data_IF_875266047869
#
_entry.id   IF_875266047869
#
_cell.length_a   1.000
_cell.length_b   1.000
_cell.length_c   1.000
_cell.angle_alpha   90.00
_cell.angle_beta   90.00
_cell.angle_gamma   90.00
#
_symmetry.space_group_name_H-M   'P 1'
#
loop_
_entity.id
_entity.type
_entity.pdbx_description
1 polymer ?
#
# COMPACT_ATOMS: atom_id res chain seq x y z
N UNK A 1 -19.50 19.82 -9.01
CA UNK A 1 -19.44 19.53 -7.30
C UNK A 1 -20.07 18.23 -7.15
N UNK A 2 -19.42 17.43 -7.04
CA UNK A 2 -20.18 15.54 -6.64
C UNK A 2 -19.33 15.12 -5.37
N UNK A 3 -20.22 15.29 -4.54
CA UNK A 3 -20.14 14.77 -2.77
C UNK A 3 -20.13 13.15 -3.06
N UNK A 4 -19.44 12.30 -2.90
CA UNK A 4 -19.87 10.67 -2.35
C UNK A 4 -19.30 10.40 -1.44
N UNK A 5 -19.74 9.99 -0.61
CA UNK A 5 -19.70 9.86 1.32
C UNK A 5 -19.10 9.07 1.14
N UNK A 6 -18.87 8.34 2.41
CA UNK A 6 -18.01 7.49 3.31
C UNK A 6 -19.20 6.31 2.89
N UNK A 7 -18.49 4.99 3.25
CA UNK A 7 -19.01 3.81 3.47
C UNK A 7 -20.34 3.63 3.22
N UNK A 8 -19.88 2.53 2.33
CA UNK A 8 -21.04 1.57 2.65
C UNK A 8 -21.31 0.00 2.53
N UNK A 9 -21.20 -0.91 3.51
CA UNK A 9 -21.28 -2.19 3.33
C UNK A 9 -21.68 -2.64 2.31
N UNK A 10 -20.99 -2.82 1.20
CA UNK A 10 -20.98 -3.95 0.16
C UNK A 10 -19.97 -4.96 0.44
N UNK A 11 -21.08 -5.95 1.38
CA UNK A 11 -20.24 -7.44 1.49
C UNK A 11 -20.21 -7.80 -0.27
N UNK A 12 -19.23 -7.73 -1.11
CA UNK A 12 -19.36 -8.57 -2.42
C UNK A 12 -19.42 -9.57 -2.18
N UNK A 13 -20.41 -10.59 -2.74
CA UNK A 13 -20.54 -11.88 -2.14
C UNK A 13 -19.33 -13.05 -2.64
N UNK A 14 -18.15 -13.19 -1.71
CA UNK A 14 -16.84 -13.40 -1.81
C UNK A 14 -17.08 -15.03 -2.17
N UNK A 15 -16.13 -15.57 -2.93
CA UNK A 15 -16.04 -16.86 -3.46
C UNK A 15 -15.56 -17.41 -2.11
N UNK A 16 -16.23 -19.04 -1.76
CA UNK A 16 -15.62 -19.84 -0.77
C UNK A 16 -14.31 -19.23 -0.95
N UNK A 17 -13.59 -19.42 -1.62
CA UNK A 17 -11.61 -19.52 -1.90
C UNK A 17 -11.41 -18.09 -1.29
N UNK A 18 -11.99 -17.11 -1.72
CA UNK A 18 -11.11 -15.71 -1.56
C UNK A 18 -11.53 -15.43 0.00
N UNK A 19 -12.86 -16.11 0.77
CA UNK A 19 -12.93 -15.58 2.10
C UNK A 19 -11.36 -16.90 3.09
N UNK A 20 -11.40 -18.00 2.70
CA UNK A 20 -10.57 -19.10 3.33
C UNK A 20 -9.07 -18.07 2.97
N UNK A 21 -8.58 -17.73 1.94
CA UNK A 21 -7.46 -16.79 1.80
C UNK A 21 -7.75 -15.62 2.26
N UNK A 22 -8.46 -14.90 2.84
CA UNK A 22 -8.81 -13.77 3.96
C UNK A 22 -8.16 -14.08 5.36
N UNK A 23 -8.76 -15.22 5.70
CA UNK A 23 -8.56 -15.73 7.31
C UNK A 23 -7.13 -16.37 7.68
N UNK A 24 -6.76 -16.76 6.09
CA UNK A 24 -5.47 -17.47 5.93
C UNK A 24 -4.49 -16.08 5.94
N UNK A 25 -4.44 -15.18 5.86
CA UNK A 25 -3.78 -14.08 5.64
C UNK A 25 -3.44 -13.32 7.03
N UNK A 26 -5.00 -13.31 7.79
CA UNK A 26 -4.88 -12.58 8.93
C UNK A 26 -4.48 -13.57 10.00
N UNK A 27 -4.45 -14.84 10.32
CA UNK A 27 -3.60 -15.63 10.80
C UNK A 27 -2.13 -15.92 10.77
N UNK A 28 -1.89 -15.37 9.89
CA UNK A 28 -0.38 -15.66 9.39
C UNK A 28 0.38 -14.25 9.78
N UNK A 29 -0.31 -13.05 9.48
CA UNK A 29 0.35 -11.80 10.00
C UNK A 29 0.34 -11.63 11.10
N UNK A 30 -0.40 -12.26 12.02
CA UNK A 30 -0.51 -12.30 13.29
C UNK A 30 0.51 -12.80 14.14
N UNK A 31 0.50 -14.47 13.38
CA UNK A 31 1.68 -15.32 13.84
C UNK A 31 3.17 -14.54 13.98
N UNK A 32 3.04 -13.41 12.56
CA UNK A 32 4.40 -12.91 12.47
C UNK A 32 4.71 -11.74 13.43
N UNK A 33 3.54 -11.12 13.67
CA UNK A 33 3.91 -10.30 15.06
C UNK A 33 3.21 -8.82 14.49
N UNK A 34 2.42 -9.19 13.22
CA UNK A 34 1.95 -7.91 12.54
C UNK A 34 0.09 -8.01 12.94
N UNK A 35 -0.12 -6.71 13.55
CA UNK A 35 -1.34 -6.82 13.66
C UNK A 35 -1.91 -5.12 13.30
N UNK A 36 -2.87 -5.04 12.60
CA UNK A 36 -3.85 -4.14 12.68
C UNK A 36 -5.10 -3.73 13.50
N UNK A 37 -4.84 -2.49 13.89
CA UNK A 37 -5.61 -2.17 15.04
C UNK A 37 -7.10 -1.73 14.32
N UNK A 38 -7.52 -1.78 13.29
CA UNK A 38 -8.80 -1.25 12.73
C UNK A 38 -9.15 -2.64 11.60
N UNK A 39 -10.44 -2.50 11.47
CA UNK A 39 -11.17 -3.55 10.73
C UNK A 39 -10.99 -3.35 9.23
N UNK A 40 -10.45 -1.68 8.74
CA UNK A 40 -10.61 -1.14 7.61
C UNK A 40 -8.62 -1.96 6.88
N UNK A 41 -8.04 -0.91 8.06
CA UNK A 41 -6.48 -1.58 7.78
C UNK A 41 -6.59 -2.94 7.86
N UNK A 42 -6.96 -3.99 8.66
CA UNK A 42 -7.15 -5.69 8.08
C UNK A 42 -7.56 -5.40 6.28
N UNK A 43 -8.47 -5.25 6.26
CA UNK A 43 -8.92 -5.42 4.68
C UNK A 43 -8.26 -4.40 3.72
N UNK A 44 -7.64 -3.42 4.14
CA UNK A 44 -6.77 -3.15 3.47
C UNK A 44 -5.47 -3.42 2.88
N UNK A 45 -4.69 -4.34 3.95
CA UNK A 45 -3.60 -5.44 4.03
C UNK A 45 -3.79 -6.55 3.43
N UNK A 46 -4.95 -7.40 3.39
CA UNK A 46 -5.13 -8.68 2.69
C UNK A 46 -5.62 -8.25 1.21
N UNK A 47 -6.34 -6.83 1.00
CA UNK A 47 -6.03 -6.20 -0.74
C UNK A 47 -4.64 -6.64 -1.15
N UNK A 48 -4.02 -5.50 -0.29
CA UNK A 48 -1.93 -5.47 -0.49
C UNK A 48 -2.14 -7.00 -0.80
N UNK A 49 -1.76 -7.92 -0.42
CA UNK A 49 -1.25 -9.27 -0.07
C UNK A 49 -1.67 -9.69 -1.64
N UNK A 50 -3.26 -9.88 -1.94
CA UNK A 50 -3.56 -10.27 -3.23
C UNK A 50 -3.13 -9.50 -4.25
N UNK A 51 -2.85 -8.14 -4.07
CA UNK A 51 -2.47 -7.32 -5.46
C UNK A 51 -1.14 -8.10 -5.72
N UNK A 52 0.02 -8.12 -4.63
CA UNK A 52 1.17 -8.56 -4.64
C UNK A 52 1.40 -9.60 -5.18
N UNK A 53 0.70 -10.69 -4.85
CA UNK A 53 0.60 -12.06 -4.99
C UNK A 53 -0.17 -11.96 -7.01
N UNK A 54 -1.20 -11.26 -7.22
CA UNK A 54 -1.44 -11.55 -8.73
C UNK A 54 0.00 -10.80 -9.29
N UNK A 55 0.41 -9.67 -9.03
CA UNK A 55 1.72 -8.88 -9.95
C UNK A 55 2.97 -10.43 -10.11
N UNK A 56 3.01 -10.81 -8.90
CA UNK A 56 4.78 -11.90 -8.53
C UNK A 56 4.05 -13.09 -9.53
N UNK A 57 2.59 -13.59 -9.95
CA UNK A 57 1.95 -14.74 -10.54
C UNK A 57 2.06 -14.32 -12.08
N UNK A 58 1.41 -13.15 -12.32
CA UNK A 58 1.66 -12.19 -13.43
C UNK A 58 3.20 -12.12 -14.16
N UNK A 59 4.02 -12.30 -13.55
CA UNK A 59 5.21 -11.76 -13.57
C UNK A 59 6.74 -13.19 -13.77
N UNK A 60 5.91 -14.17 -12.97
CA UNK A 60 6.63 -15.05 -13.07
C UNK A 60 5.92 -16.27 -14.03
N UNK A 61 5.25 -15.84 -14.89
CA UNK A 61 3.92 -16.57 -15.72
C UNK A 61 3.16 -17.61 -15.19
N UNK A 62 3.03 -17.50 -13.91
CA UNK A 62 2.32 -18.90 -13.18
C UNK A 62 1.32 -18.69 -11.74
N UNK A 63 0.64 -19.19 -11.58
CA UNK A 63 -0.18 -19.18 -10.60
C UNK A 63 1.14 -19.57 -9.12
N UNK A 64 0.82 -18.19 -8.23
CA UNK A 64 1.70 -17.95 -6.82
C UNK A 64 0.68 -18.39 -5.91
N UNK A 65 1.16 -19.58 -5.25
CA UNK A 65 0.38 -19.45 -3.68
C UNK A 65 0.04 -18.64 -2.66
N UNK A 66 -0.79 -18.64 -1.98
CA UNK A 66 -0.97 -17.52 -1.19
C UNK A 66 0.06 -17.35 0.24
N UNK A 67 0.76 -18.48 0.47
CA UNK A 67 1.87 -18.17 1.24
C UNK A 67 3.16 -17.97 0.50
N UNK A 68 3.39 -18.18 -0.57
CA UNK A 68 4.48 -17.51 -1.41
C UNK A 68 4.12 -16.09 -1.69
N UNK A 69 2.87 -15.55 -1.66
CA UNK A 69 2.58 -14.41 -1.61
C UNK A 69 2.71 -13.65 -0.54
N UNK A 70 2.29 -13.84 0.30
CA UNK A 70 2.49 -13.39 1.94
C UNK A 70 4.35 -13.10 1.85
N UNK A 71 4.51 -14.00 2.08
CA UNK A 71 5.91 -14.37 2.37
C UNK A 71 6.78 -13.18 1.73
N UNK A 72 6.48 -13.25 0.30
CA UNK A 72 6.76 -12.29 -0.92
C UNK A 72 6.76 -10.73 -0.68
N UNK A 73 5.40 -10.31 -0.03
CA UNK A 73 4.91 -9.53 0.20
C UNK A 73 5.80 -9.03 1.64
N UNK A 74 5.12 -9.85 2.45
CA UNK A 74 5.88 -9.00 3.96
C UNK A 74 8.01 -8.47 3.88
N UNK A 75 8.83 -9.64 2.82
CA UNK A 75 9.86 -8.87 2.76
C UNK A 75 9.51 -8.10 2.26
N UNK A 76 9.21 -7.87 0.83
CA UNK A 76 9.37 -7.22 -0.30
C UNK A 76 8.60 -5.79 -0.54
N UNK A 77 7.41 -5.67 0.57
CA UNK A 77 6.90 -4.50 0.82
C UNK A 77 6.87 -4.31 2.04
N UNK A 78 6.23 -4.80 3.05
CA UNK A 78 6.07 -4.22 4.16
C UNK A 78 7.06 -4.04 5.04
N UNK A 79 8.01 -4.82 5.20
CA UNK A 79 9.13 -4.37 5.68
C UNK A 79 9.76 -3.36 5.62
N UNK A 80 10.47 -3.47 4.05
CA UNK A 80 10.52 -2.21 3.90
C UNK A 80 10.35 -1.02 3.86
N UNK A 81 8.68 -0.49 4.48
CA UNK A 81 8.65 0.70 4.45
C UNK A 81 8.35 0.36 5.84
N UNK A 82 8.08 -0.41 6.66
CA UNK A 82 8.51 -0.37 8.39
C UNK A 82 9.87 0.12 8.42
N UNK A 83 10.97 -0.25 8.32
CA UNK A 83 12.12 0.01 8.05
C UNK A 83 12.19 1.36 7.32
N UNK A 84 11.54 2.24 6.40
CA UNK A 84 11.60 3.24 5.94
C UNK A 84 11.16 4.70 7.00
N UNK A 85 9.37 3.79 7.22
CA UNK A 85 8.72 4.38 8.32
C UNK A 85 9.70 4.93 9.96
N UNK A 86 10.69 4.03 10.36
CA UNK A 86 11.20 4.07 11.58
C UNK A 86 12.32 4.96 11.05
N UNK A 87 12.86 5.06 10.04
CA UNK A 87 14.31 5.83 9.58
C UNK A 87 14.01 7.31 9.78
N UNK A 88 12.95 7.66 9.26
CA UNK A 88 12.19 8.81 8.71
C UNK A 88 11.43 9.49 9.84
N UNK A 89 11.37 8.84 11.28
CA UNK A 89 10.31 8.75 12.06
C UNK A 89 9.08 9.51 11.81
N UNK A 90 8.55 8.79 10.46
CA UNK A 90 7.08 9.00 9.76
C UNK A 90 5.99 9.19 11.28
N UNK A 91 5.77 7.90 11.99
CA UNK A 91 4.81 8.14 13.02
C UNK A 91 4.57 9.31 13.74
N UNK A 92 5.55 10.19 14.27
CA UNK A 92 5.71 11.11 14.73
C UNK A 92 5.25 12.76 14.08
N UNK A 93 5.02 12.94 12.90
CA UNK A 93 4.57 13.40 11.81
C UNK A 93 3.22 13.44 11.81
N UNK A 94 2.49 12.75 11.95
CA UNK A 94 1.47 12.07 12.04
C UNK A 94 0.46 11.65 13.67
N UNK A 95 0.60 12.67 14.00
CA UNK A 95 -0.17 12.36 15.69
C UNK A 95 -1.66 11.77 15.92
N UNK A 96 -2.40 11.92 14.77
CA UNK A 96 -3.87 12.01 14.21
C UNK A 96 -3.95 10.35 13.67
N UNK A 97 -2.96 9.89 12.84
CA UNK A 97 -3.32 8.40 12.00
C UNK A 97 -2.31 7.60 12.53
N UNK A 98 -2.92 6.11 12.94
CA UNK A 98 -1.87 5.18 13.46
C UNK A 98 -0.93 4.62 12.54
N UNK A 99 -0.27 3.87 13.02
CA UNK A 99 1.51 3.31 12.67
C UNK A 99 0.75 2.48 11.35
N UNK A 100 -0.13 1.91 11.57
CA UNK A 100 -0.42 0.88 10.94
C UNK A 100 -1.42 1.48 9.75
N UNK A 101 -2.15 2.13 9.33
CA UNK A 101 -2.63 2.76 8.92
C UNK A 101 -1.75 3.86 7.81
N UNK A 102 -0.46 4.71 8.63
CA UNK A 102 0.51 5.01 7.81
C UNK A 102 1.11 4.12 7.23
N UNK A 103 1.06 2.90 7.25
CA UNK A 103 1.93 2.09 6.63
C UNK A 103 1.08 1.35 5.81
N UNK A 104 0.22 1.25 5.39
CA UNK A 104 -0.64 0.97 3.90
C UNK A 104 -0.59 2.02 3.02
N UNK A 105 -0.56 3.32 3.97
CA UNK A 105 -1.36 4.40 3.04
C UNK A 105 0.35 4.79 2.52
N UNK A 106 1.22 4.56 3.06
CA UNK A 106 2.55 4.89 2.50
C UNK A 106 2.91 3.30 1.37
N UNK A 107 2.17 1.99 1.37
CA UNK A 107 2.34 1.42 0.43
C UNK A 107 1.61 1.59 -0.72
N UNK A 108 0.01 1.99 -0.69
CA UNK A 108 -0.54 2.52 -1.54
C UNK A 108 0.17 3.56 -2.44
N UNK A 109 1.05 4.70 -1.49
CA UNK A 109 1.25 5.61 -2.20
C UNK A 109 2.88 5.29 -3.43
N UNK A 110 3.63 3.94 -2.57
CA UNK A 110 4.79 3.58 -3.42
C UNK A 110 4.33 2.83 -4.77
N UNK A 111 3.01 2.07 -4.46
CA UNK A 111 2.43 1.56 -5.43
C UNK A 111 2.61 2.76 -6.82
N UNK A 112 1.83 3.40 -6.55
CA UNK A 112 1.30 4.87 -7.43
C UNK A 112 2.81 5.10 -7.90
N UNK A 113 3.49 5.42 -6.92
CA UNK A 113 5.37 5.96 -7.72
C UNK A 113 5.35 5.16 -8.48
N UNK A 114 5.63 3.36 -8.59
CA UNK A 114 6.42 2.82 -8.94
C UNK A 114 5.60 2.69 -10.27
N UNK A 115 4.32 3.18 -10.68
CA UNK A 115 3.71 3.16 -11.57
C UNK A 115 4.25 4.41 -12.79
N UNK A 116 4.97 5.58 -12.46
CA UNK A 116 6.17 6.76 -12.57
C UNK A 116 7.22 6.38 -12.94
N UNK A 117 7.93 5.66 -11.55
CA UNK A 117 9.39 5.33 -11.95
C UNK A 117 9.21 4.01 -11.03
N UNK A 118 9.79 2.75 -12.55
CA UNK A 118 9.81 1.56 -11.66
C UNK A 118 10.55 1.11 -10.36
N UNK A 119 11.78 2.07 -10.75
CA UNK A 119 13.09 2.08 -9.57
C UNK A 119 12.42 2.62 -8.33
N UNK A 120 11.32 3.43 -7.95
CA UNK A 120 10.89 4.23 -6.88
C UNK A 120 11.28 3.23 -5.50
N UNK A 121 11.95 3.84 -4.55
CA UNK A 121 12.44 3.19 -3.03
C UNK A 121 11.10 3.33 -2.40
N UNK A 122 11.14 2.24 -1.19
CA UNK A 122 10.31 2.31 0.05
C UNK A 122 10.63 3.86 1.05
N UNK A 123 11.87 4.06 1.00
CA UNK A 123 12.63 5.46 1.45
C UNK A 123 12.14 6.93 0.85
N UNK A 124 11.98 6.53 -0.77
CA UNK A 124 11.03 7.99 -1.44
C UNK A 124 9.76 7.62 -1.59
N UNK A 125 9.25 6.98 -1.07
CA UNK A 125 7.59 6.65 -0.84
C UNK A 125 7.46 7.22 0.69
N UNK A 126 7.79 6.86 1.60
CA UNK A 126 7.82 7.59 2.75
C UNK A 126 8.38 8.96 3.18
N UNK A 127 9.26 9.36 2.32
CA UNK A 127 9.47 10.74 2.28
C UNK A 127 8.74 11.59 0.93
N UNK A 128 8.36 10.77 0.25
CA UNK A 128 7.44 11.81 -0.71
C UNK A 128 6.14 11.67 -0.26
N UNK A 129 5.14 10.90 0.70
CA UNK A 129 4.46 11.12 1.15
C UNK A 129 4.32 12.31 2.44
N UNK A 130 5.00 11.92 3.36
CA UNK A 130 5.36 12.94 4.31
C UNK A 130 5.08 14.94 3.59
N UNK A 131 6.34 14.49 2.55
CA UNK A 131 6.14 15.87 1.71
C UNK A 131 4.69 16.53 0.92
N UNK A 132 3.44 15.17 0.60
CA UNK A 132 2.35 15.79 0.08
C UNK A 132 1.43 15.63 1.34
N UNK A 133 1.55 14.63 2.52
CA UNK A 133 -0.27 14.68 2.97
C UNK A 133 0.30 15.28 4.54
N UNK A 134 1.65 14.91 4.92
CA UNK A 134 2.77 15.59 6.31
C UNK A 134 1.65 17.06 6.33
N UNK A 135 1.99 17.11 7.80
CA UNK A 135 1.24 18.50 8.23
C UNK A 135 2.74 19.35 7.94
N UNK A 136 2.61 20.74 7.93
CA UNK A 136 3.24 21.85 7.76
C UNK A 136 4.86 21.63 8.35
N UNK A 137 4.90 21.41 9.73
CA UNK A 137 6.05 20.65 10.37
C UNK A 137 6.81 19.72 9.64
N UNK A 138 5.67 18.56 9.02
CA UNK A 138 6.67 17.39 8.26
C UNK A 138 7.41 17.47 7.12
N UNK A 139 6.45 18.66 6.44
CA UNK A 139 6.78 19.14 5.19
C UNK A 139 8.61 19.87 5.53
N UNK A 140 8.25 20.68 6.61
CA UNK A 140 9.56 21.34 6.73
C UNK A 140 10.82 20.18 7.25
N UNK A 141 10.23 18.87 7.88
CA UNK A 141 11.68 18.19 8.25
C UNK A 141 11.87 17.27 7.06
N UNK A 142 10.66 17.12 5.67
CA UNK A 142 10.91 15.92 4.62
C UNK A 142 11.93 17.10 3.63
N UNK A 143 11.89 18.18 3.52
CA UNK A 143 12.97 18.79 2.75
C UNK A 143 14.30 19.02 3.51
N UNK A 144 14.48 19.04 4.53
CA UNK A 144 15.77 18.34 5.45
C UNK A 144 16.47 17.13 5.66
N UNK A 145 15.50 16.24 5.00
CA UNK A 145 15.56 14.30 4.78
C UNK A 145 15.90 14.23 3.67
N UNK A 146 15.83 15.58 2.65
CA UNK A 146 16.13 14.90 0.89
C UNK A 146 17.30 15.08 0.93
N UNK A 147 18.62 14.99 1.56
CA UNK A 147 20.17 15.06 1.44
C UNK A 147 19.98 14.60 0.70
N UNK A 148 20.10 13.51 -0.06
CA UNK A 148 20.34 12.22 -0.89
C UNK A 148 19.78 12.79 -2.38
N UNK A 149 20.32 13.37 -3.36
CA UNK A 149 20.73 13.43 -4.76
C UNK A 149 20.12 12.61 -5.41
N UNK A 150 18.58 13.02 -6.30
CA UNK A 150 18.61 12.35 -7.87
C UNK A 150 17.28 12.52 -7.85
N UNK A 151 15.96 12.66 -7.15
CA UNK A 151 14.83 12.63 -7.28
C UNK A 151 13.87 13.83 -7.94
N UNK A 152 14.96 14.52 -8.47
CA UNK A 152 13.85 16.11 -8.69
C UNK A 152 13.91 15.97 -10.35
N UNK A 153 14.38 15.18 -11.29
CA UNK A 153 14.35 15.62 -12.65
C UNK A 153 12.97 15.55 -13.46
N UNK A 154 11.95 15.31 -12.82
CA UNK A 154 10.25 15.32 -13.40
C UNK A 154 9.70 15.89 -12.91
N UNK A 155 9.35 17.61 -12.46
CA UNK A 155 8.49 18.73 -11.88
C UNK A 155 7.73 18.32 -13.07
N UNK A 156 5.96 17.73 -12.33
CA UNK A 156 4.46 17.90 -12.64
C UNK A 156 4.00 17.27 -11.68
N UNK A 157 4.38 17.57 -10.48
CA UNK A 157 4.27 16.17 -9.23
C UNK A 157 2.60 16.72 -9.22
N UNK A 158 1.62 15.71 -9.05
CA UNK A 158 0.41 16.03 -9.24
C UNK A 158 0.03 16.19 -7.44
N UNK A 159 -1.22 16.71 -7.27
CA UNK A 159 -1.77 17.16 -6.25
C UNK A 159 -2.02 15.87 -5.24
N UNK A 160 -2.04 15.71 -3.71
CA UNK A 160 -2.65 14.78 -3.33
C UNK A 160 -3.91 14.20 -3.85
N UNK A 161 -4.62 14.82 -4.08
CA UNK A 161 -6.24 14.77 -4.19
C UNK A 161 -6.06 13.91 -5.76
N UNK A 162 -4.99 14.26 -6.43
CA UNK A 162 -5.00 13.70 -7.53
C UNK A 162 -4.16 12.33 -7.63
N UNK A 163 -3.62 12.16 -6.52
CA UNK A 163 -2.76 10.86 -6.27
C UNK A 163 -3.74 9.91 -5.28
N UNK A 164 -4.54 10.63 -4.51
CA UNK A 164 -5.72 9.56 -3.91
C UNK A 164 -6.44 9.13 -5.42
N UNK A 165 -6.84 9.84 -5.99
CA UNK A 165 -8.50 9.64 -7.37
C UNK A 165 -7.21 8.52 -7.99
N UNK A 166 -6.02 8.33 -8.38
CA UNK A 166 -5.18 8.03 -9.22
C UNK A 166 -5.13 6.36 -8.52
N UNK A 167 -4.87 6.33 -7.06
CA UNK A 167 -4.66 5.10 -6.29
C UNK A 167 -5.77 4.40 -6.41
N UNK A 168 -6.87 5.02 -6.18
CA UNK A 168 -8.46 4.38 -6.46
C UNK A 168 -8.91 3.49 -7.49
N UNK A 169 -8.58 4.62 -9.18
CA UNK A 169 -8.60 4.10 -10.08
C UNK A 169 -7.74 2.92 -10.36
N UNK A 170 -6.62 2.83 -9.68
CA UNK A 170 -5.48 1.90 -10.25
C UNK A 170 -6.22 0.15 -9.48
N UNK A 171 -6.47 0.42 -8.18
CA UNK A 171 -7.24 -0.55 -7.15
C UNK A 171 -8.50 -1.23 -7.80
N UNK A 172 -9.36 -0.49 -8.38
CA UNK A 172 -11.03 -0.47 -9.24
C UNK A 172 -9.89 -1.97 -10.04
N UNK A 173 -9.36 -1.17 -11.08
CA UNK A 173 -9.09 -1.80 -12.50
C UNK A 173 -8.61 -3.33 -12.05
N UNK A 174 -7.57 -3.36 -11.00
CA UNK A 174 -7.21 -4.75 -10.00
C UNK A 174 -7.72 -5.39 -10.06
N UNK A 175 -8.78 -4.91 -8.96
CA UNK A 175 -10.07 -5.70 -8.49
C UNK A 175 -10.85 -7.05 -9.40
N UNK A 176 -10.91 -5.93 -10.86
CA UNK A 176 -11.36 -6.97 -12.00
C UNK A 176 -10.35 -7.79 -12.72
N UNK A 177 -9.12 -7.54 -12.44
CA UNK A 177 -8.03 -8.31 -13.18
C UNK A 177 -7.67 -9.57 -12.32
N UNK A 178 -7.36 -9.58 -10.64
CA UNK A 178 -7.72 -10.57 -10.22
C UNK A 178 -8.70 -11.27 -9.94
N UNK A 179 -9.97 -10.99 -10.05
CA UNK A 179 -11.30 -12.06 -10.21
C UNK A 179 -10.97 -12.71 -10.97
N UNK A 180 -10.58 -12.55 -12.67
CA UNK A 180 -10.29 -13.44 -13.30
C UNK A 180 -8.67 -14.16 -13.58
N UNK A 181 -7.91 -14.11 -12.22
CA UNK A 181 -6.45 -14.52 -12.90
C UNK A 181 -6.61 -16.13 -12.18
N UNK A 182 -6.47 -16.79 -12.95
CA UNK A 182 -6.06 -18.38 -12.93
C UNK A 182 -5.43 -19.12 -11.76
N UNK A 183 -4.74 -18.35 -10.73
CA UNK A 183 -4.11 -18.53 -9.79
C UNK A 183 -5.19 -18.30 -8.66
N UNK A 184 -5.83 -17.58 -8.53
CA UNK A 184 -7.00 -17.24 -7.31
C UNK A 184 -7.86 -18.16 -7.29
N UNK A 185 -8.10 -19.75 -7.48
CA UNK A 185 -9.15 -21.00 -7.18
C UNK A 185 -8.65 -21.42 -5.79
#
# INVERSE_FOLDING_TARGET
MYIVPMSTHMTPKTRPGHERDNDTIVLNLRQSGIDFSHEDAWNTAKEHVQVHRFFLGRDAGRPVSLGEGLSSWKLNVFDPISEAMNRHHVGMLFPRTSRDELHLRISDHWFFLKTVNPLATADQAAVDFLRRFGSPAARLIALVLNRNKDVDSHRRVASAETIDRRIRELRSGLHADIRNWPGVQ
#
